data_IF_144310773148
#
_entry.id   IF_144310773148
#
_cell.length_a   1.000
_cell.length_b   1.000
_cell.length_c   1.000
_cell.angle_alpha   90.00
_cell.angle_beta   90.00
_cell.angle_gamma   90.00
#
_symmetry.space_group_name_H-M   'P 1'
#
loop_
_entity.id
_entity.type
_entity.pdbx_description
1 polymer ?
#
# COMPACT_ATOMS: atom_id res chain seq x y z
N UNK A 1 -6.38 -2.86 7.03
CA UNK A 1 -6.89 -1.94 6.58
C UNK A 1 -8.15 -1.63 7.92
N UNK A 2 -8.15 -0.31 8.22
CA UNK A 2 -8.92 0.12 9.49
C UNK A 2 -9.86 1.67 9.10
N UNK A 3 -10.93 0.66 9.76
CA UNK A 3 -11.63 2.29 9.44
C UNK A 3 -11.36 3.76 10.43
N UNK A 4 -11.39 5.15 9.92
CA UNK A 4 -10.78 5.97 10.92
C UNK A 4 -11.90 6.32 11.85
N UNK A 5 -13.43 6.08 12.05
CA UNK A 5 -14.35 6.01 13.07
C UNK A 5 -13.97 4.83 13.99
N UNK A 6 -13.29 3.46 13.70
CA UNK A 6 -12.83 2.92 14.43
C UNK A 6 -11.56 3.24 15.17
N UNK A 7 -10.94 3.59 14.32
CA UNK A 7 -9.46 3.83 15.35
C UNK A 7 -9.65 5.20 15.87
N UNK A 8 -10.26 6.12 15.94
CA UNK A 8 -10.78 7.42 16.93
C UNK A 8 -11.50 6.69 18.02
N UNK A 9 -12.35 5.95 17.97
CA UNK A 9 -13.16 4.91 18.76
C UNK A 9 -11.97 4.66 19.93
N UNK A 10 -10.91 3.62 19.26
CA UNK A 10 -9.99 2.83 20.42
C UNK A 10 -9.05 4.29 20.60
N UNK A 11 -8.54 5.09 20.19
CA UNK A 11 -7.86 6.35 21.27
C UNK A 11 -8.34 7.14 21.64
N UNK A 12 -9.54 7.36 21.56
CA UNK A 12 -10.77 8.62 22.11
C UNK A 12 -11.94 8.31 22.50
N UNK A 13 -12.17 7.03 22.48
CA UNK A 13 -13.23 6.57 22.96
C UNK A 13 -14.31 6.78 22.62
N UNK A 14 -14.38 7.28 21.69
CA UNK A 14 -15.56 7.89 20.02
C UNK A 14 -15.44 8.29 18.99
N UNK A 15 -15.95 7.68 18.40
CA UNK A 15 -15.94 7.70 16.66
C UNK A 15 -15.82 8.91 16.01
N UNK A 16 -16.16 9.87 16.32
CA UNK A 16 -16.11 11.51 15.50
C UNK A 16 -15.61 12.39 16.39
N UNK A 17 -14.17 12.06 17.11
CA UNK A 17 -13.38 12.85 17.56
C UNK A 17 -12.42 14.04 16.62
N UNK A 18 -12.22 13.21 15.50
CA UNK A 18 -11.55 14.22 15.29
C UNK A 18 -13.04 14.45 13.44
N UNK A 19 -12.92 15.63 13.27
CA UNK A 19 -13.73 16.20 11.75
C UNK A 19 -13.38 15.75 10.22
N UNK A 20 -12.15 16.13 10.74
CA UNK A 20 -11.43 15.97 9.36
C UNK A 20 -10.15 15.13 9.28
N UNK A 21 -9.74 14.53 7.90
CA UNK A 21 -8.26 13.44 7.92
C UNK A 21 -7.11 14.64 8.64
N UNK A 22 -7.17 15.89 8.02
CA UNK A 22 -6.30 16.36 8.20
C UNK A 22 -6.06 16.81 10.11
N UNK A 23 -7.05 16.24 10.77
CA UNK A 23 -6.78 17.01 12.29
C UNK A 23 -6.54 15.30 12.68
N UNK A 24 -6.86 14.23 12.73
CA UNK A 24 -6.55 13.36 13.13
C UNK A 24 -5.36 12.14 12.72
N UNK A 25 -4.86 12.73 11.08
CA UNK A 25 -3.46 12.82 11.01
C UNK A 25 -2.04 14.00 11.64
N UNK A 26 -2.24 15.30 11.84
CA UNK A 26 -1.59 15.71 12.18
C UNK A 26 -1.83 15.55 14.17
N UNK A 27 -2.56 15.12 14.40
CA UNK A 27 -2.39 15.12 16.11
C UNK A 27 -2.82 13.95 16.47
N UNK A 28 -2.44 12.86 16.07
CA UNK A 28 -2.54 11.26 16.35
C UNK A 28 -1.77 10.71 15.67
N UNK A 29 -1.94 10.80 14.19
CA UNK A 29 -1.08 9.66 13.75
C UNK A 29 0.48 10.11 13.09
N UNK A 30 0.51 11.41 13.06
CA UNK A 30 2.50 11.85 12.07
C UNK A 30 2.72 11.53 13.21
N UNK A 31 2.24 12.40 14.76
CA UNK A 31 3.57 11.61 15.98
C UNK A 31 3.71 10.54 16.27
N UNK A 32 2.51 10.11 16.33
CA UNK A 32 3.02 8.54 16.84
C UNK A 32 4.24 7.47 15.39
N UNK A 33 3.55 7.91 14.38
CA UNK A 33 4.47 7.31 13.31
C UNK A 33 5.93 7.67 13.63
N UNK A 34 5.87 9.08 13.57
CA UNK A 34 7.24 9.43 13.73
C UNK A 34 8.06 9.12 14.80
N UNK A 35 7.75 9.40 16.36
CA UNK A 35 8.16 8.51 17.41
C UNK A 35 9.03 7.06 17.26
N UNK A 36 7.92 6.27 16.88
CA UNK A 36 8.06 4.74 16.45
C UNK A 36 9.03 4.87 15.26
N UNK A 37 9.28 5.46 14.37
CA UNK A 37 10.46 5.47 13.47
C UNK A 37 11.51 5.98 14.42
N UNK A 38 11.93 6.83 14.42
CA UNK A 38 12.76 7.30 15.55
C UNK A 38 13.39 6.29 16.68
N UNK A 39 12.34 5.57 17.06
CA UNK A 39 13.01 4.41 17.80
C UNK A 39 13.40 3.09 16.82
N UNK A 40 13.03 3.23 16.07
CA UNK A 40 13.46 2.38 15.35
C UNK A 40 14.71 2.66 14.41
N UNK A 41 14.74 3.51 14.12
CA UNK A 41 16.14 4.07 13.53
C UNK A 41 17.47 4.41 14.62
N UNK A 42 16.70 4.18 16.02
CA UNK A 42 17.88 3.95 17.09
C UNK A 42 17.76 2.55 17.27
N UNK A 43 17.35 1.97 16.55
CA UNK A 43 17.61 0.25 16.90
C UNK A 43 17.14 -0.31 18.62
N UNK A 44 15.87 0.44 18.90
CA UNK A 44 14.99 0.18 20.15
C UNK A 44 14.30 -0.69 19.16
N UNK A 45 13.67 -0.70 18.81
CA UNK A 45 12.34 -1.63 17.97
C UNK A 45 12.83 -1.76 16.78
N UNK A 46 12.56 -2.99 16.24
CA UNK A 46 12.70 -3.93 14.89
C UNK A 46 11.21 -3.69 13.91
N UNK A 47 10.48 -2.74 14.30
CA UNK A 47 9.44 -2.82 13.39
C UNK A 47 8.76 -1.14 13.78
N UNK A 48 7.82 -0.49 13.12
CA UNK A 48 7.55 0.43 12.69
C UNK A 48 6.45 0.36 11.92
N UNK A 49 5.03 1.12 12.15
CA UNK A 49 4.26 1.38 11.55
C UNK A 49 4.41 2.90 10.26
N UNK A 50 4.32 2.24 9.05
CA UNK A 50 3.62 3.61 7.99
C UNK A 50 2.11 3.16 7.24
N UNK A 51 1.72 4.49 7.44
CA UNK A 51 0.15 4.82 6.73
C UNK A 51 -0.30 5.19 5.50
N UNK A 52 -0.96 4.85 4.90
CA UNK A 52 -1.80 5.83 3.95
C UNK A 52 -3.55 5.79 4.15
N UNK A 53 -4.07 6.83 3.64
CA UNK A 53 -5.31 7.03 3.48
C UNK A 53 -5.61 6.47 2.18
N UNK A 54 -6.87 5.49 2.22
CA UNK A 54 -7.63 5.10 0.93
C UNK A 54 -9.06 6.16 0.66
N UNK A 55 -9.11 6.37 -0.74
CA UNK A 55 -9.65 6.97 -1.22
C UNK A 55 -10.21 6.17 -2.26
N UNK A 56 -11.42 5.75 -2.95
CA UNK A 56 -11.75 4.86 -3.74
C UNK A 56 -11.78 5.88 -5.08
N UNK A 57 -12.02 7.22 -5.05
CA UNK A 57 -11.87 8.00 -6.39
C UNK A 57 -10.26 9.06 -5.70
N UNK A 58 -9.67 9.58 -6.58
CA UNK A 58 -9.47 10.91 -6.54
C UNK A 58 -9.80 11.83 -6.49
N UNK A 59 -11.43 12.39 -7.03
CA UNK A 59 -11.95 13.45 -6.60
C UNK A 59 -11.86 13.39 -5.00
N UNK A 60 -12.77 12.64 -4.12
CA UNK A 60 -12.37 12.15 -2.56
C UNK A 60 -11.56 13.08 -1.81
N UNK A 61 -9.92 12.31 -2.48
CA UNK A 61 -8.87 12.76 -2.07
C UNK A 61 -8.56 14.70 -1.87
N UNK A 62 -9.39 15.51 -2.81
CA UNK A 62 -9.15 16.79 -2.70
C UNK A 62 -9.94 17.33 -1.91
N UNK A 63 -11.40 16.82 -1.47
CA UNK A 63 -12.39 17.65 -0.64
C UNK A 63 -12.16 17.57 1.06
N UNK A 64 -10.79 16.84 1.55
CA UNK A 64 -10.42 16.65 3.12
C UNK A 64 -11.41 16.62 3.85
N UNK A 65 -12.21 14.96 3.41
CA UNK A 65 -13.05 14.47 3.62
C UNK A 65 -12.13 13.25 4.50
N UNK A 66 -12.30 12.30 5.37
CA UNK A 66 -12.21 10.98 6.09
C UNK A 66 -12.11 10.24 4.54
N UNK A 67 -10.81 9.55 5.18
CA UNK A 67 -10.76 8.21 3.95
C UNK A 67 -11.59 7.30 3.89
N UNK A 68 -12.07 6.49 2.79
CA UNK A 68 -12.52 5.19 3.57
C UNK A 68 -12.67 4.40 4.59
N UNK A 69 -11.18 3.63 4.32
CA UNK A 69 -10.04 3.41 5.40
C UNK A 69 -8.81 3.80 5.74
N UNK A 70 -7.59 3.38 6.03
CA UNK A 70 -6.62 3.52 6.32
C UNK A 70 -5.97 2.49 6.65
N UNK A 71 -4.72 2.20 5.36
CA UNK A 71 -3.44 1.00 6.13
C UNK A 71 -2.87 1.48 6.09
N UNK A 72 -2.54 0.82 7.12
CA UNK A 72 -0.98 0.23 8.23
C UNK A 72 -0.24 -0.64 7.18
N UNK A 73 0.88 -0.24 7.13
CA UNK A 73 1.88 -1.19 6.61
C UNK A 73 3.09 -1.17 7.67
N UNK A 74 3.65 -2.14 8.38
CA UNK A 74 4.61 -2.57 9.43
C UNK A 74 5.33 -2.55 8.72
N UNK A 75 6.89 -1.55 8.98
CA UNK A 75 7.69 -2.04 8.21
C UNK A 75 8.87 -2.35 8.92
N UNK A 76 9.49 -3.70 8.82
CA UNK A 76 10.63 -4.48 9.83
C UNK A 76 11.60 -5.00 8.72
N UNK A 77 12.83 -4.61 9.56
CA UNK A 77 14.14 -5.41 9.15
C UNK A 77 14.33 -6.55 8.43
N UNK A 78 13.61 -7.21 8.77
CA UNK A 78 13.41 -8.98 8.44
C UNK A 78 13.06 -9.04 7.06
N UNK A 79 11.76 -7.91 6.90
CA UNK A 79 10.80 -8.01 5.73
C UNK A 79 11.24 -7.49 4.62
N UNK A 80 12.11 -6.82 3.92
CA UNK A 80 12.86 -6.09 3.20
C UNK A 80 13.48 -7.18 2.26
N UNK A 81 13.61 -8.63 2.36
CA UNK A 81 13.95 -9.83 1.51
C UNK A 81 15.51 -9.46 1.34
N UNK A 82 16.53 -9.09 2.01
CA UNK A 82 17.65 -8.43 1.91
C UNK A 82 18.30 -9.68 2.20
N UNK A 83 19.12 -10.45 1.41
CA UNK A 83 19.85 -11.65 1.09
C UNK A 83 21.02 -11.67 0.81
N UNK A 84 21.79 -10.57 1.17
CA UNK A 84 22.95 -10.06 1.31
C UNK A 84 23.94 -11.13 2.39
N UNK A 85 23.19 -11.46 3.22
CA UNK A 85 24.07 -12.44 3.88
C UNK A 85 24.07 -13.90 4.04
N UNK A 86 23.77 -14.29 2.39
CA UNK A 86 22.90 -16.03 2.29
C UNK A 86 21.78 -16.18 2.69
N UNK A 87 20.82 -15.72 3.21
CA UNK A 87 19.80 -15.96 3.86
C UNK A 87 18.65 -16.48 2.67
N UNK A 88 17.83 -17.35 2.49
CA UNK A 88 16.92 -17.51 1.64
C UNK A 88 15.71 -16.73 1.65
N UNK A 89 15.07 -16.75 0.24
CA UNK A 89 13.98 -15.88 0.50
C UNK A 89 12.67 -16.40 1.04
N UNK A 90 12.08 -15.54 2.14
CA UNK A 90 11.31 -16.44 2.85
C UNK A 90 10.05 -17.28 2.44
N UNK A 91 9.21 -18.20 2.67
CA UNK A 91 8.42 -18.88 2.01
C UNK A 91 7.35 -17.82 1.48
N UNK A 92 6.87 -17.61 2.94
CA UNK A 92 5.85 -16.59 2.59
C UNK A 92 6.05 -15.72 1.28
N UNK A 93 7.16 -14.79 1.54
CA UNK A 93 7.42 -13.73 0.76
C UNK A 93 7.68 -15.04 -1.16
N UNK A 94 7.66 -15.61 -1.18
CA UNK A 94 7.69 -16.31 -2.44
C UNK A 94 6.66 -16.23 -2.74
N UNK A 95 5.29 -17.51 -2.32
CA UNK A 95 3.99 -16.87 -2.17
C UNK A 95 3.89 -15.75 -2.56
N UNK A 96 3.73 -14.89 -1.94
CA UNK A 96 3.62 -13.35 -2.40
C UNK A 96 3.99 -12.70 -3.82
N UNK A 97 4.94 -13.42 -4.46
CA UNK A 97 5.47 -12.97 -5.09
C UNK A 97 4.74 -13.44 -6.74
N UNK A 98 4.43 -15.30 -6.41
CA UNK A 98 4.05 -16.26 -7.38
C UNK A 98 2.48 -15.32 -7.57
N UNK A 99 2.03 -15.16 -6.90
CA UNK A 99 0.31 -14.34 -6.52
C UNK A 99 0.44 -13.25 -6.78
N UNK A 100 1.33 -12.45 -7.27
CA UNK A 100 1.36 -10.98 -7.80
C UNK A 100 1.82 -11.37 -9.10
N UNK A 101 3.05 -12.36 -9.35
CA UNK A 101 2.68 -12.60 -11.03
C UNK A 101 1.85 -13.21 -11.64
N UNK A 102 1.12 -14.11 -10.91
CA UNK A 102 -0.17 -14.54 -12.02
C UNK A 102 -1.11 -14.32 -11.86
N UNK A 103 -1.53 -12.60 -11.29
CA UNK A 103 -2.55 -12.01 -11.08
C UNK A 103 -1.94 -10.80 -12.54
N UNK A 104 -1.20 -10.42 -12.19
CA UNK A 104 -0.26 -9.76 -13.59
C UNK A 104 -0.67 -10.09 -14.68
N UNK A 105 0.10 -11.39 -15.29
CA UNK A 105 0.08 -12.14 -16.58
C UNK A 105 -1.43 -12.50 -16.61
N UNK A 106 -2.25 -13.15 -15.69
CA UNK A 106 -3.45 -13.34 -16.50
C UNK A 106 -4.72 -12.54 -16.14
N UNK A 107 -5.17 -11.37 -14.93
CA UNK A 107 -6.17 -10.46 -15.02
C UNK A 107 -5.97 -9.57 -15.58
N UNK A 108 -4.30 -8.62 -15.70
CA UNK A 108 -4.01 -7.60 -16.59
C UNK A 108 -3.53 -7.59 -17.87
N UNK A 109 -3.17 -9.02 -18.25
CA UNK A 109 -2.41 -9.51 -19.47
C UNK A 109 -1.24 -8.53 -19.57
N UNK A 110 -0.68 -7.99 -18.69
CA UNK A 110 1.17 -7.76 -18.71
C UNK A 110 2.04 -8.61 -19.17
N UNK A 111 3.07 -8.36 -19.88
CA UNK A 111 3.93 -9.44 -20.80
C UNK A 111 4.48 -10.32 -19.68
N UNK A 112 4.72 -11.33 -19.94
CA UNK A 112 5.27 -12.27 -18.20
C UNK A 112 6.61 -12.64 -18.35
N UNK A 113 7.70 -11.24 -19.03
CA UNK A 113 8.90 -11.07 -18.60
C UNK A 113 8.82 -9.87 -17.43
N UNK A 114 8.17 -8.84 -17.69
CA UNK A 114 7.73 -7.94 -17.40
C UNK A 114 6.98 -8.19 -15.89
N UNK A 115 6.01 -9.04 -15.62
CA UNK A 115 5.28 -9.84 -14.29
C UNK A 115 6.07 -10.24 -13.74
N UNK A 116 7.41 -11.19 -14.57
CA UNK A 116 7.91 -11.89 -13.10
C UNK A 116 9.25 -10.84 -12.46
N UNK A 117 9.48 -9.57 -13.51
CA UNK A 117 10.56 -8.91 -12.53
C UNK A 117 10.03 -7.79 -11.72
N UNK A 118 8.48 -7.16 -11.96
CA UNK A 118 7.92 -6.61 -11.11
C UNK A 118 7.60 -7.62 -9.54
N UNK A 119 7.08 -8.70 -10.07
CA UNK A 119 6.88 -9.34 -9.16
C UNK A 119 8.22 -9.79 -7.83
N UNK A 120 9.71 -9.90 -8.31
CA UNK A 120 10.17 -9.99 -7.70
C UNK A 120 10.69 -8.59 -6.92
N UNK A 121 10.15 -7.48 -7.06
CA UNK A 121 10.85 -6.29 -6.54
C UNK A 121 9.64 -6.19 -4.95
N UNK A 122 8.72 -7.19 -5.15
CA UNK A 122 7.73 -7.08 -3.86
C UNK A 122 8.46 -7.52 -2.76
N UNK A 123 8.09 -6.62 -1.44
CA UNK A 123 8.48 -7.04 0.12
C UNK A 123 7.08 -7.28 0.60
N UNK A 124 7.32 -8.01 1.65
CA UNK A 124 5.93 -8.81 2.42
C UNK A 124 5.59 -7.43 3.35
N UNK A 125 6.02 -6.47 3.59
CA UNK A 125 5.17 -5.50 3.95
C UNK A 125 4.51 -4.73 2.99
N UNK A 126 5.11 -4.62 1.92
CA UNK A 126 4.22 -3.86 0.78
C UNK A 126 2.39 -4.30 0.72
N UNK A 127 2.41 -5.48 1.37
CA UNK A 127 1.20 -6.56 0.50
C UNK A 127 -0.22 -5.78 0.88
N UNK A 128 -0.59 -5.05 2.33
CA UNK A 128 -1.39 -4.09 2.22
C UNK A 128 -1.40 -3.08 0.84
N UNK A 129 -1.27 -2.33 1.18
CA UNK A 129 -0.93 -1.10 0.55
C UNK A 129 -0.77 -1.72 -1.66
N UNK A 130 -0.49 -2.53 -1.64
CA UNK A 130 -0.88 -3.45 -2.77
C UNK A 130 -1.69 -3.82 -3.49
N UNK A 131 -2.98 -4.13 -2.36
CA UNK A 131 -4.41 -4.48 -2.38
C UNK A 131 -4.87 -3.03 -2.44
N UNK A 132 -4.74 -2.10 -1.85
CA UNK A 132 -5.49 -0.44 -2.08
C UNK A 132 -5.11 -0.39 -3.76
N UNK A 133 -3.69 -0.55 -3.78
CA UNK A 133 -3.36 -0.02 -5.11
C UNK A 133 -4.08 -0.52 -6.62
N UNK A 134 -4.64 -1.80 -5.94
CA UNK A 134 -5.13 -2.81 -7.13
C UNK A 134 -6.69 -2.27 -7.00
N UNK A 135 -7.11 -2.10 -5.95
CA UNK A 135 -8.27 -1.74 -5.92
C UNK A 135 -8.82 -0.07 -6.71
N UNK A 136 -7.94 0.66 -6.27
CA UNK A 136 -7.73 2.15 -7.25
C UNK A 136 -7.45 1.47 -8.91
N UNK A 137 -6.86 0.74 -9.09
CA UNK A 137 -6.42 0.66 -10.87
C UNK A 137 -7.85 0.16 -11.15
N UNK A 138 -8.25 -0.81 -10.73
CA UNK A 138 -9.64 -1.71 -10.85
C UNK A 138 -11.23 -0.98 -11.23
N UNK A 139 -10.80 0.48 -10.12
CA UNK A 139 -11.92 1.27 -9.95
C UNK A 139 -11.56 2.07 -11.13
N UNK A 140 -10.70 2.52 -11.93
CA UNK A 140 -9.88 3.06 -13.15
C UNK A 140 -10.52 2.60 -14.32
N UNK A 141 -9.51 1.54 -14.60
CA UNK A 141 -10.21 0.29 -15.73
C UNK A 141 -11.08 0.64 -15.42
N UNK A 142 -12.74 0.08 -14.96
CA UNK A 142 -13.80 -0.09 -15.10
C UNK A 142 -14.37 1.26 -15.56
N UNK A 143 -14.06 2.18 -14.95
CA UNK A 143 -14.74 3.61 -15.09
C UNK A 143 -14.22 3.67 -17.34
N UNK A 144 -13.12 3.36 -16.88
CA UNK A 144 -12.86 3.68 -18.78
C UNK A 144 -13.30 3.11 -19.27
N UNK A 145 -13.81 1.97 -19.65
CA UNK A 145 -14.67 0.70 -19.29
C UNK A 145 -15.97 1.31 -20.07
N UNK A 146 -16.60 1.83 -19.21
CA UNK A 146 -17.78 2.36 -18.42
C UNK A 146 -17.93 3.58 -19.33
N UNK A 147 -17.15 4.54 -19.58
CA UNK A 147 -16.53 5.84 -20.74
C UNK A 147 -16.27 5.28 -22.08
N UNK A 148 -16.47 4.10 -22.40
CA UNK A 148 -16.33 3.48 -23.91
C UNK A 148 -14.68 4.00 -24.45
N UNK A 149 -13.87 4.02 -23.56
CA UNK A 149 -12.65 4.57 -23.82
C UNK A 149 -11.64 3.50 -23.76
N UNK A 150 -10.57 3.99 -24.79
CA UNK A 150 -9.58 2.49 -24.78
C UNK A 150 -8.18 3.03 -23.74
N UNK A 151 -8.39 1.67 -23.69
CA UNK A 151 -7.31 1.49 -22.63
C UNK A 151 -6.09 -0.02 -22.65
N UNK A 152 -5.01 0.31 -23.15
CA UNK A 152 -4.19 -0.91 -22.93
C UNK A 152 -4.01 -1.04 -21.38
N UNK A 153 -4.93 -2.12 -20.84
CA UNK A 153 -4.72 -2.27 -19.38
C UNK A 153 -3.12 -3.11 -19.29
N UNK A 154 -2.57 -3.72 -19.63
CA UNK A 154 -1.60 -4.28 -19.16
C UNK A 154 -0.49 -3.27 -19.77
N UNK A 155 -0.14 -2.42 -20.01
CA UNK A 155 0.94 -1.26 -20.61
C UNK A 155 0.58 -0.39 -19.05
N UNK A 156 -1.00 -0.24 -19.05
CA UNK A 156 -1.25 0.72 -17.83
C UNK A 156 -0.66 0.22 -16.45
N UNK A 157 -0.87 -0.89 -16.32
CA UNK A 157 -0.90 -1.62 -14.94
C UNK A 157 0.73 -1.48 -14.74
N UNK A 158 1.17 -2.28 -15.65
CA UNK A 158 3.23 -2.73 -15.45
C UNK A 158 4.13 -1.38 -15.38
N UNK A 159 3.10 -0.27 -16.02
CA UNK A 159 4.06 1.32 -15.56
C UNK A 159 3.80 1.95 -14.26
N UNK A 160 2.65 1.89 -13.83
CA UNK A 160 2.02 2.04 -12.84
C UNK A 160 2.60 1.21 -11.23
N UNK A 161 2.43 -0.04 -11.70
CA UNK A 161 3.38 -0.68 -10.44
C UNK A 161 4.70 -0.67 -10.64
N UNK A 162 5.64 -0.25 -11.50
CA UNK A 162 6.86 0.27 -11.02
C UNK A 162 6.95 1.59 -10.56
N UNK A 163 6.09 2.08 -10.63
CA UNK A 163 5.93 3.51 -10.11
C UNK A 163 5.83 3.37 -8.52
N UNK A 164 4.58 2.46 -8.19
CA UNK A 164 4.48 1.82 -7.07
C UNK A 164 5.58 1.83 -6.19
N UNK A 165 6.06 0.80 -7.00
CA UNK A 165 7.36 -0.32 -6.28
C UNK A 165 8.46 0.84 -5.97
N UNK A 166 8.91 1.88 -7.00
CA UNK A 166 10.15 2.45 -6.85
C UNK A 166 9.94 3.91 -5.75
N UNK A 167 8.91 4.11 -5.64
CA UNK A 167 8.28 5.12 -4.15
C UNK A 167 8.76 4.34 -3.05
N UNK A 168 8.50 3.07 -2.88
CA UNK A 168 8.72 2.15 -1.42
C UNK A 168 10.06 1.75 -1.82
N UNK A 169 10.55 1.77 -2.47
CA UNK A 169 12.56 1.11 -2.29
C UNK A 169 13.53 2.83 -3.05
N UNK A 170 12.98 3.83 -2.62
CA UNK A 170 13.79 5.16 -2.79
C UNK A 170 14.65 5.55 -0.83
#
# INVERSE_FOLDING_TARGET
MVKPENLMALLHGRKNYYKTWSALKNKALDFACKDLKRLYDQRIIDQYPVYQPFYQSEEAETHHHMPDHITFTFIDRANTGDTSGGATVPEELQGVRARLKWRLYTQYHVDEKIAVLESQRLALDMQGELEDWFQKKDYFIRKCQQEHRKINVGAYIAKALDGFLKDHHA
#
